data_IF_971894596142
#
_entry.id   IF_971894596142
#
_cell.length_a   1.000
_cell.length_b   1.000
_cell.length_c   1.000
_cell.angle_alpha   90.00
_cell.angle_beta   90.00
_cell.angle_gamma   90.00
#
_symmetry.space_group_name_H-M   'P 1'
#
loop_
_entity.id
_entity.type
_entity.pdbx_description
1 polymer ?
#
# COMPACT_ATOMS: atom_id res chain seq x y z
N UNK A 1 53.04 9.45 -8.25
CA UNK A 1 52.33 9.01 -7.33
C UNK A 1 53.33 8.01 -6.14
N UNK A 2 53.42 9.31 -5.29
CA UNK A 2 54.22 8.84 -3.88
C UNK A 2 53.82 8.06 -3.13
N UNK A 3 53.95 6.96 -2.78
CA UNK A 3 53.59 6.05 -1.78
C UNK A 3 54.85 5.70 -0.15
N UNK A 4 54.45 6.31 0.68
CA UNK A 4 55.57 6.18 1.34
C UNK A 4 54.99 6.22 2.91
N UNK A 5 55.92 6.12 3.66
CA UNK A 5 55.64 5.96 4.96
C UNK A 5 55.96 7.74 5.95
N UNK A 6 54.86 7.75 6.77
CA UNK A 6 55.24 9.15 7.65
C UNK A 6 55.49 8.79 9.18
N UNK A 7 56.29 8.96 9.74
CA UNK A 7 56.52 8.71 10.84
C UNK A 7 56.14 9.75 11.64
N UNK A 8 55.78 9.43 12.66
CA UNK A 8 55.45 10.73 14.13
C UNK A 8 56.16 10.00 15.28
N UNK A 9 56.30 10.66 16.33
CA UNK A 9 56.16 10.02 17.94
C UNK A 9 56.00 9.31 18.05
N UNK A 10 54.69 8.96 17.44
CA UNK A 10 53.86 7.89 18.50
C UNK A 10 53.74 6.46 17.30
N UNK A 11 53.57 7.07 15.87
CA UNK A 11 52.93 5.84 14.74
C UNK A 11 53.80 6.73 13.58
N UNK A 12 53.47 5.32 12.88
CA UNK A 12 54.13 5.26 11.84
C UNK A 12 52.77 4.66 10.70
N UNK A 13 52.76 5.36 9.70
CA UNK A 13 51.39 5.72 8.58
C UNK A 13 51.63 5.41 7.25
N UNK A 14 50.93 4.90 6.66
CA UNK A 14 51.64 4.92 5.52
C UNK A 14 50.09 5.93 4.43
N UNK A 15 51.12 6.38 3.99
CA UNK A 15 50.24 7.39 2.89
C UNK A 15 50.57 7.52 1.03
N UNK A 16 49.99 8.21 0.86
CA UNK A 16 50.15 8.22 -1.17
C UNK A 16 49.84 9.44 -0.91
N UNK A 17 50.32 10.13 -2.03
CA UNK A 17 50.46 11.46 -2.43
C UNK A 17 50.18 11.57 -3.70
N UNK A 18 49.06 12.26 -4.89
CA UNK A 18 49.25 12.77 -5.85
C UNK A 18 48.84 14.16 -6.40
N UNK A 19 49.47 14.27 -7.47
CA UNK A 19 48.85 15.72 -8.34
C UNK A 19 47.48 15.26 -9.20
N UNK A 20 46.13 16.03 -8.49
CA UNK A 20 45.00 15.88 -9.63
C UNK A 20 44.66 17.02 -9.71
N UNK A 21 44.16 16.83 -11.11
CA UNK A 21 43.18 18.45 -11.89
C UNK A 21 42.89 18.57 -10.81
N UNK A 22 42.52 20.35 -10.74
CA UNK A 22 41.25 20.58 -9.87
C UNK A 22 39.57 20.90 -10.72
N UNK A 23 38.65 20.79 -10.60
CA UNK A 23 37.45 20.87 -11.02
C UNK A 23 37.31 22.05 -10.62
N UNK A 24 37.69 23.08 -10.68
CA UNK A 24 37.17 24.51 -9.79
C UNK A 24 37.32 25.27 -11.59
N UNK A 25 36.24 25.61 -11.61
CA UNK A 25 36.34 26.30 -13.64
C UNK A 25 36.51 27.87 -13.16
N UNK A 26 37.14 29.01 -11.97
CA UNK A 26 37.38 30.08 -11.59
C UNK A 26 39.18 29.65 -11.67
N UNK A 27 39.53 29.91 -12.97
CA UNK A 27 40.91 30.93 -13.10
C UNK A 27 41.00 31.09 -14.31
N UNK A 28 41.62 32.64 -14.12
CA UNK A 28 42.03 33.08 -15.22
C UNK A 28 43.33 32.51 -15.75
N UNK A 29 43.70 33.03 -17.13
CA UNK A 29 43.43 32.07 -18.51
C UNK A 29 45.65 31.93 -17.95
N UNK A 30 45.73 30.66 -17.84
CA UNK A 30 47.18 30.37 -18.12
C UNK A 30 47.48 29.32 -17.36
N UNK A 31 47.56 28.78 -16.04
CA UNK A 31 47.82 28.05 -15.33
C UNK A 31 46.71 26.79 -14.73
N UNK A 32 46.79 25.64 -15.73
CA UNK A 32 46.14 24.19 -14.86
C UNK A 32 46.11 24.25 -13.61
N UNK A 33 45.18 24.54 -12.37
CA UNK A 33 45.67 24.28 -10.92
C UNK A 33 45.58 23.02 -10.96
N UNK A 34 46.99 22.39 -10.37
CA UNK A 34 46.80 20.96 -9.77
C UNK A 34 46.98 21.27 -8.31
N UNK A 35 46.12 19.90 -7.94
CA UNK A 35 45.65 20.02 -6.05
C UNK A 35 46.60 18.62 -5.80
N UNK A 36 47.67 18.88 -4.86
CA UNK A 36 48.22 17.59 -4.33
C UNK A 36 46.91 17.07 -2.71
N UNK A 37 46.98 15.81 -3.33
CA UNK A 37 45.59 15.06 -2.58
C UNK A 37 47.03 14.07 -1.73
N UNK A 38 46.80 14.30 -0.26
CA UNK A 38 47.53 13.33 0.33
C UNK A 38 46.46 12.61 1.28
N UNK A 39 46.80 11.56 1.27
CA UNK A 39 45.38 10.54 1.25
C UNK A 39 46.43 8.91 2.72
N UNK A 40 45.61 9.47 4.06
CA UNK A 40 45.94 8.26 5.02
C UNK A 40 45.66 6.75 3.87
N UNK A 41 46.80 5.86 3.99
CA UNK A 41 46.40 4.56 3.61
C UNK A 41 45.71 3.90 4.98
N UNK A 42 46.64 3.72 6.09
CA UNK A 42 46.25 3.04 7.19
C UNK A 42 47.70 3.22 8.00
N UNK A 43 47.41 2.72 9.57
CA UNK A 43 48.91 2.62 10.16
C UNK A 43 49.41 1.43 9.32
N UNK A 44 51.04 1.09 10.27
CA UNK A 44 51.93 0.66 9.36
C UNK A 44 51.26 -0.68 10.33
N UNK A 45 50.97 -0.75 11.33
CA UNK A 45 50.54 -2.23 12.15
C UNK A 45 49.42 -2.58 11.85
N UNK A 46 48.54 -2.00 11.20
CA UNK A 46 47.29 -2.23 10.41
C UNK A 46 47.36 -3.49 9.28
N UNK A 47 48.58 -3.63 8.80
CA UNK A 47 49.19 -4.61 7.57
C UNK A 47 50.02 -5.27 7.82
N UNK A 48 49.60 -6.55 7.73
CA UNK A 48 50.99 -7.81 7.64
C UNK A 48 51.61 -7.60 6.94
N UNK A 49 51.91 -7.25 5.69
CA UNK A 49 52.91 -6.97 4.84
C UNK A 49 52.81 -5.69 4.01
N UNK A 50 54.00 -4.90 3.11
CA UNK A 50 53.86 -3.92 2.60
C UNK A 50 53.00 -4.29 1.58
N UNK A 51 52.84 -5.13 0.99
CA UNK A 51 52.32 -5.51 -0.54
C UNK A 51 50.79 -5.31 -0.46
N UNK A 52 50.39 -5.71 1.07
CA UNK A 52 49.02 -5.55 1.48
C UNK A 52 48.26 -4.06 1.17
N UNK A 53 49.28 -3.17 1.98
CA UNK A 53 49.45 -1.60 2.07
C UNK A 53 49.41 -1.25 0.64
N UNK A 54 50.56 -1.53 0.22
CA UNK A 54 50.18 -1.13 -1.54
C UNK A 54 49.08 -1.52 -2.20
N UNK A 55 48.17 -2.41 -2.28
CA UNK A 55 46.78 -2.54 -2.71
C UNK A 55 45.89 -1.98 -2.86
N UNK A 56 45.59 -2.17 -1.05
CA UNK A 56 44.85 -0.61 -0.57
C UNK A 56 44.83 0.71 -1.41
N UNK A 57 46.30 1.16 -1.37
CA UNK A 57 47.10 2.71 -1.74
C UNK A 57 46.56 2.25 -3.60
N UNK A 58 46.59 1.49 -3.97
CA UNK A 58 46.41 1.16 -5.31
C UNK A 58 45.05 1.81 -5.75
N UNK A 59 44.24 0.89 -5.02
CA UNK A 59 42.64 0.99 -5.48
C UNK A 59 42.41 2.41 -4.69
N UNK A 60 42.55 3.00 -3.62
CA UNK A 60 42.64 4.49 -3.14
C UNK A 60 43.39 5.55 -4.18
N UNK A 61 44.07 5.05 -5.13
CA UNK A 61 44.51 6.25 -6.46
C UNK A 61 43.48 5.72 -7.01
N UNK A 62 43.07 4.64 -7.54
CA UNK A 62 41.86 4.29 -8.43
C UNK A 62 40.50 5.55 -8.03
N UNK A 63 40.38 5.70 -6.99
CA UNK A 63 39.27 6.54 -6.09
C UNK A 63 39.73 7.89 -6.22
N UNK A 64 41.17 8.29 -6.36
CA UNK A 64 41.51 9.77 -6.16
C UNK A 64 41.46 9.79 -7.72
N UNK A 65 41.96 9.27 -8.76
CA UNK A 65 41.51 9.75 -10.15
C UNK A 65 40.34 9.53 -10.29
N UNK A 66 39.28 8.83 -10.26
CA UNK A 66 37.65 8.86 -10.78
C UNK A 66 36.86 9.99 -10.19
N UNK A 67 37.51 10.78 -8.80
CA UNK A 67 36.37 11.16 -8.12
C UNK A 67 37.15 12.65 -8.23
N UNK A 68 38.47 12.71 -8.54
CA UNK A 68 39.34 13.87 -8.23
C UNK A 68 39.08 14.51 -6.91
N UNK A 69 39.00 13.81 -5.82
CA UNK A 69 38.68 14.10 -4.48
C UNK A 69 39.06 13.53 -3.60
N UNK A 70 39.59 13.65 -2.27
CA UNK A 70 40.39 12.45 -1.14
C UNK A 70 39.37 11.30 -0.88
N UNK A 71 39.45 10.55 -1.62
CA UNK A 71 38.97 9.29 -0.73
C UNK A 71 38.58 8.65 0.80
N UNK A 72 39.48 9.60 1.80
CA UNK A 72 38.95 9.47 2.90
C UNK A 72 38.44 10.78 3.02
N UNK A 73 37.72 11.93 2.79
CA UNK A 73 37.31 12.81 2.78
C UNK A 73 35.62 12.19 2.37
N UNK A 74 34.94 11.46 0.95
CA UNK A 74 34.70 10.80 0.52
C UNK A 74 33.77 9.95 1.40
N UNK A 75 35.02 9.07 2.27
CA UNK A 75 34.74 7.79 2.78
C UNK A 75 33.24 8.75 4.04
N UNK A 76 34.41 9.74 4.71
CA UNK A 76 33.79 10.48 6.28
C UNK A 76 32.48 10.81 5.66
N UNK A 77 32.01 11.67 4.45
CA UNK A 77 31.06 12.23 3.48
C UNK A 77 30.01 11.23 3.36
N UNK A 78 30.22 9.96 3.16
CA UNK A 78 29.62 8.73 3.06
C UNK A 78 28.79 8.17 4.68
N UNK A 79 29.74 8.13 5.20
CA UNK A 79 29.59 8.08 6.82
C UNK A 79 28.56 8.79 7.55
N UNK A 80 28.82 9.78 7.03
CA UNK A 80 27.81 11.37 8.15
C UNK A 80 26.59 11.40 7.40
N UNK A 81 26.19 10.83 5.46
CA UNK A 81 25.26 10.72 4.76
C UNK A 81 24.37 9.48 5.56
N UNK A 82 24.20 8.52 6.63
CA UNK A 82 23.92 7.46 6.86
C UNK A 82 23.02 7.53 6.86
N UNK A 83 21.48 6.86 6.33
CA UNK A 83 20.46 6.98 6.13
C UNK A 83 20.16 5.82 7.21
N UNK A 84 18.96 5.94 8.29
CA UNK A 84 18.38 5.40 8.89
C UNK A 84 17.16 4.21 8.83
N UNK A 85 16.09 3.46 9.47
CA UNK A 85 15.21 2.85 9.14
C UNK A 85 14.06 3.56 9.64
N UNK A 86 14.19 4.68 10.27
CA UNK A 86 13.04 5.87 10.70
C UNK A 86 12.88 6.76 9.48
N UNK A 87 14.58 7.37 8.85
CA UNK A 87 14.44 8.09 7.96
C UNK A 87 14.06 7.55 6.81
N UNK A 88 14.22 6.28 6.31
CA UNK A 88 13.51 5.77 4.86
C UNK A 88 11.90 6.03 5.04
N UNK A 89 11.46 5.41 6.15
CA UNK A 89 10.00 5.01 6.59
C UNK A 89 9.13 6.99 6.60
N UNK A 90 9.87 8.11 7.01
CA UNK A 90 9.69 9.14 6.44
C UNK A 90 9.48 9.67 5.59
N UNK A 91 10.93 9.59 4.57
CA UNK A 91 10.81 9.70 2.86
C UNK A 91 10.00 9.08 2.19
N UNK A 92 9.65 8.26 2.55
CA UNK A 92 8.47 7.11 1.69
C UNK A 92 7.41 7.73 2.38
N UNK A 93 6.81 8.09 3.06
CA UNK A 93 5.75 8.57 4.14
C UNK A 93 5.13 10.21 3.30
N UNK A 94 6.49 10.85 3.25
CA UNK A 94 6.26 12.21 2.35
C UNK A 94 6.26 11.90 0.80
N UNK A 95 6.88 11.43 0.22
CA UNK A 95 6.56 10.94 -0.91
C UNK A 95 4.40 10.31 -1.22
N UNK A 96 4.24 9.14 0.02
CA UNK A 96 2.81 9.08 -0.51
C UNK A 96 2.04 10.41 0.00
N UNK A 97 2.55 11.56 0.66
CA UNK A 97 1.50 12.33 0.92
C UNK A 97 1.48 13.10 -0.41
N UNK A 98 2.76 13.46 -1.04
CA UNK A 98 3.16 14.66 -2.10
C UNK A 98 2.74 13.65 -3.42
N UNK A 99 2.04 12.85 -3.72
CA UNK A 99 1.14 12.16 -5.20
C UNK A 99 0.33 13.34 -5.27
N UNK A 100 0.14 13.29 -6.35
CA UNK A 100 -1.19 13.96 -7.22
C UNK A 100 -2.36 13.36 -6.70
N UNK A 101 -2.43 12.55 -6.49
CA UNK A 101 -3.71 11.98 -5.05
C UNK A 101 -3.22 11.18 -4.01
N UNK A 102 -2.75 11.87 -2.67
CA UNK A 102 -2.13 11.53 -1.48
C UNK A 102 -2.55 10.14 -1.33
N UNK A 103 -2.20 9.40 -0.63
CA UNK A 103 -2.40 8.12 0.37
C UNK A 103 -3.46 8.09 1.45
N UNK A 104 -4.55 7.30 1.07
CA UNK A 104 -5.52 7.25 2.06
C UNK A 104 -5.23 6.61 3.73
N UNK A 105 -5.24 7.33 4.95
CA UNK A 105 -5.12 7.55 6.14
C UNK A 105 -4.80 6.00 6.53
N UNK A 106 -5.63 5.30 5.93
CA UNK A 106 -5.31 3.20 6.03
C UNK A 106 -4.70 2.92 5.55
N UNK A 107 -4.12 3.40 4.51
CA UNK A 107 -2.78 3.23 3.84
C UNK A 107 -0.99 3.72 4.81
N UNK A 108 -1.71 5.17 5.23
CA UNK A 108 -0.68 5.76 6.49
C UNK A 108 -0.50 4.63 7.41
N UNK A 109 -1.95 4.06 8.03
CA UNK A 109 -1.90 3.76 9.35
C UNK A 109 -0.75 2.22 9.33
N UNK A 110 -0.94 1.34 8.13
CA UNK A 110 -0.76 0.16 8.41
C UNK A 110 0.93 1.01 7.89
N UNK A 111 1.75 1.70 7.23
CA UNK A 111 2.85 1.90 7.35
C UNK A 111 3.40 2.10 8.75
N UNK A 112 2.58 2.95 9.42
CA UNK A 112 2.99 3.71 10.80
C UNK A 112 2.97 2.04 12.08
N UNK A 113 2.16 1.06 11.36
CA UNK A 113 2.49 0.02 12.47
C UNK A 113 3.35 -0.75 11.99
N UNK A 114 4.07 -0.98 10.40
CA UNK A 114 4.55 -1.49 9.85
C UNK A 114 6.50 -1.07 11.12
N UNK A 115 6.26 0.49 10.74
CA UNK A 115 7.28 1.10 11.63
C UNK A 115 7.29 1.26 12.81
N UNK A 116 6.17 0.88 13.87
CA UNK A 116 6.48 0.53 14.96
C UNK A 116 6.64 -0.94 15.21
N UNK A 117 6.45 -2.13 15.06
CA UNK A 117 7.02 -3.20 14.86
C UNK A 117 8.85 -3.43 14.74
N UNK A 118 9.63 -2.34 14.00
CA UNK A 118 10.58 -2.19 13.84
C UNK A 118 11.40 -1.19 14.82
N UNK A 119 10.71 -0.80 15.83
CA UNK A 119 11.20 0.08 16.44
C UNK A 119 12.50 0.26 17.28
N UNK A 120 12.76 -1.01 17.48
CA UNK A 120 14.50 -1.59 17.85
C UNK A 120 15.21 -0.73 16.47
N UNK A 121 14.73 -0.99 15.68
CA UNK A 121 15.93 -0.53 14.49
C UNK A 121 15.28 0.61 13.82
N UNK A 122 14.64 1.91 14.21
CA UNK A 122 14.73 2.87 13.46
C UNK A 122 15.70 3.74 13.81
N UNK A 123 16.60 3.93 14.77
CA UNK A 123 17.80 4.38 14.62
C UNK A 123 18.86 3.45 14.36
N UNK A 124 18.95 2.67 14.05
CA UNK A 124 20.01 1.70 13.00
C UNK A 124 20.00 2.36 11.70
N UNK A 125 21.19 2.46 10.96
CA UNK A 125 21.89 2.08 9.67
C UNK A 125 21.20 1.42 9.16
N UNK A 126 20.42 1.94 8.16
CA UNK A 126 20.05 0.74 6.89
C UNK A 126 21.31 -0.07 6.79
N UNK A 127 22.53 -0.08 6.18
CA UNK A 127 23.69 -0.54 5.40
C UNK A 127 24.35 -1.37 6.58
N UNK A 128 23.77 -1.34 8.22
CA UNK A 128 24.30 -2.44 9.18
C UNK A 128 23.49 -3.29 9.36
N UNK A 129 22.31 -3.30 9.40
CA UNK A 129 20.80 -4.50 8.94
C UNK A 129 22.12 -5.37 8.40
N UNK A 130 22.13 -6.75 9.42
CA UNK A 130 22.68 -7.99 8.42
C UNK A 130 21.13 -9.06 8.20
N UNK A 131 21.13 -9.54 6.99
CA UNK A 131 20.65 -10.35 6.62
C UNK A 131 19.87 -11.68 7.68
N UNK A 132 21.09 -12.27 8.50
CA UNK A 132 20.31 -12.61 9.81
C UNK A 132 19.59 -12.30 11.11
N UNK A 133 19.56 -10.88 10.99
CA UNK A 133 18.96 -10.03 11.94
C UNK A 133 17.54 -10.01 11.40
N UNK A 134 17.74 -9.60 9.95
CA UNK A 134 15.97 -9.35 8.76
C UNK A 134 15.32 -10.67 9.56
N UNK A 135 15.86 -11.72 9.24
CA UNK A 135 15.47 -13.40 8.74
C UNK A 135 15.00 -13.43 10.49
N UNK A 136 15.72 -13.14 11.41
CA UNK A 136 15.52 -13.65 12.73
C UNK A 136 13.89 -12.82 13.20
N UNK A 137 14.28 -11.60 12.72
CA UNK A 137 13.07 -10.48 13.23
C UNK A 137 11.59 -10.61 12.43
N UNK A 138 11.85 -11.35 11.06
CA UNK A 138 10.83 -11.70 10.55
C UNK A 138 10.02 -12.98 11.08
N UNK A 139 11.14 -13.77 11.86
CA UNK A 139 10.37 -15.27 12.40
C UNK A 139 9.90 -15.04 13.41
N UNK A 140 10.29 -14.01 14.46
CA UNK A 140 10.10 -13.45 15.41
C UNK A 140 8.06 -12.99 15.66
N UNK A 141 8.51 -11.76 14.11
CA UNK A 141 6.81 -11.51 14.23
C UNK A 141 5.94 -12.69 13.60
N UNK A 142 6.60 -13.42 12.77
CA UNK A 142 5.63 -14.53 12.25
C UNK A 142 5.35 -15.52 12.88
N UNK A 143 5.82 -15.96 14.22
CA UNK A 143 5.46 -16.91 15.39
C UNK A 143 4.32 -15.94 15.78
N UNK A 144 3.91 -15.19 16.10
CA UNK A 144 2.76 -14.60 16.82
C UNK A 144 1.64 -14.03 15.49
N UNK A 145 2.28 -13.36 14.36
CA UNK A 145 0.75 -13.57 12.89
C UNK A 145 1.90 -13.26 11.59
N UNK A 146 2.35 -13.94 11.28
CA UNK A 146 2.67 -14.12 10.17
C UNK A 146 2.14 -13.30 9.14
N UNK A 147 0.88 -12.82 8.74
CA UNK A 147 0.56 -11.93 8.00
C UNK A 147 0.49 -10.51 8.19
N UNK A 148 1.49 -10.18 9.71
CA UNK A 148 1.71 -9.11 10.23
C UNK A 148 3.42 -9.26 10.00
N UNK A 149 3.81 -10.08 9.98
CA UNK A 149 5.10 -10.23 9.90
C UNK A 149 5.63 -9.47 8.21
N UNK A 150 4.55 -10.79 7.35
CA UNK A 150 5.10 -10.26 5.86
C UNK A 150 4.62 -8.46 5.26
N UNK A 151 3.63 -8.07 5.92
CA UNK A 151 2.75 -6.72 5.40
C UNK A 151 4.41 -5.98 6.17
N UNK A 152 4.84 -5.93 7.19
CA UNK A 152 5.75 -5.13 7.93
C UNK A 152 7.10 -5.02 7.21
N UNK A 153 7.53 -6.60 6.57
CA UNK A 153 8.70 -6.22 5.86
C UNK A 153 8.39 -5.84 4.17
N UNK A 154 7.45 -6.45 4.03
CA UNK A 154 6.74 -5.39 2.20
C UNK A 154 7.01 -4.33 2.55
N UNK A 155 6.79 -3.05 3.64
CA UNK A 155 6.64 -2.16 3.52
C UNK A 155 7.85 -1.49 4.01
N UNK A 156 8.86 -2.30 4.80
CA UNK A 156 10.25 -1.58 5.05
C UNK A 156 11.02 -2.00 3.88
N UNK A 157 11.04 -3.23 2.70
CA UNK A 157 11.83 -3.12 1.57
C UNK A 157 11.27 -2.28 0.72
N UNK A 158 9.94 -1.49 0.58
CA UNK A 158 9.33 -0.54 -0.09
C UNK A 158 10.26 1.26 0.21
N UNK A 159 10.07 1.01 1.20
CA UNK A 159 10.51 2.40 2.16
C UNK A 159 12.20 2.05 1.84
N UNK A 160 12.93 1.15 1.84
CA UNK A 160 14.15 1.72 1.88
C UNK A 160 14.75 1.93 0.18
N UNK A 161 14.18 0.89 -0.22
CA UNK A 161 14.18 1.13 -1.60
C UNK A 161 13.80 2.35 -2.72
N UNK A 162 12.66 2.87 -1.86
CA UNK A 162 12.36 4.40 -2.08
C UNK A 162 13.81 5.10 -2.03
N UNK A 163 13.89 4.86 -0.71
CA UNK A 163 15.21 5.71 -0.32
C UNK A 163 16.88 5.87 -0.61
N UNK A 164 17.09 4.26 -1.23
CA UNK A 164 17.93 3.94 -2.01
C UNK A 164 18.00 4.54 -3.58
N UNK A 165 16.70 4.80 -3.91
CA UNK A 165 16.38 5.81 -5.39
C UNK A 165 16.61 7.49 -5.17
N UNK A 166 16.09 7.44 -4.51
CA UNK A 166 16.42 9.14 -3.73
C UNK A 166 17.99 9.35 -3.71
N UNK A 167 18.62 8.34 -3.11
CA UNK A 167 19.94 8.55 -2.47
C UNK A 167 20.68 8.73 -3.55
N UNK A 168 20.38 7.50 -4.50
CA UNK A 168 21.16 7.58 -6.04
C UNK A 168 20.84 9.10 -7.13
N UNK A 169 20.11 9.20 -7.22
CA UNK A 169 19.50 10.41 -7.64
C UNK A 169 20.33 11.97 -6.89
N UNK A 170 20.33 11.99 -5.55
CA UNK A 170 21.14 12.69 -4.90
C UNK A 170 22.68 12.75 -5.23
N UNK A 171 22.93 11.23 -5.44
CA UNK A 171 24.56 11.42 -5.43
C UNK A 171 25.09 11.22 -7.06
N UNK A 172 24.28 11.03 -8.06
CA UNK A 172 24.16 11.79 -9.45
C UNK A 172 24.40 13.06 -9.61
N UNK A 173 23.47 14.03 -8.84
CA UNK A 173 23.32 15.14 -9.11
C UNK A 173 24.66 16.06 -8.26
N UNK A 174 25.32 15.41 -7.21
CA UNK A 174 26.56 15.86 -6.59
C UNK A 174 27.54 14.98 -7.14
N UNK A 175 27.48 14.45 -7.79
CA UNK A 175 28.79 13.73 -8.74
C UNK A 175 29.66 12.62 -7.47
N UNK A 176 29.10 12.08 -6.48
CA UNK A 176 29.57 11.00 -5.74
C UNK A 176 28.64 9.62 -5.96
N UNK A 177 29.95 8.66 -5.31
CA UNK A 177 28.94 7.62 -5.26
C UNK A 177 27.82 7.39 -3.92
N UNK A 178 26.41 6.65 -4.42
CA UNK A 178 25.59 6.54 -3.52
C UNK A 178 25.94 5.90 -1.78
N UNK A 179 25.57 6.69 -0.86
CA UNK A 179 25.90 6.02 0.39
C UNK A 179 25.05 4.92 0.65
N UNK A 180 24.21 4.50 -0.13
CA UNK A 180 23.65 3.16 0.39
C UNK A 180 22.92 2.90 -1.13
N UNK A 181 23.58 1.81 -1.60
CA UNK A 181 23.36 0.95 -3.04
C UNK A 181 22.60 -0.44 -2.86
N UNK A 182 22.54 -0.87 -1.63
CA UNK A 182 21.83 -2.33 -1.30
C UNK A 182 20.46 -2.31 -0.68
N UNK A 183 19.55 -3.19 -0.86
CA UNK A 183 18.66 -2.93 0.01
C UNK A 183 18.24 -4.47 1.18
N UNK A 184 19.29 -4.61 2.35
CA UNK A 184 19.14 -5.22 3.14
C UNK A 184 17.67 -6.04 3.33
N UNK A 185 16.66 -5.74 3.17
CA UNK A 185 15.50 -6.89 3.24
C UNK A 185 15.32 -7.65 1.74
N UNK A 186 16.00 -7.04 1.07
CA UNK A 186 15.36 -8.31 -0.07
C UNK A 186 15.78 -9.88 -0.03
N UNK A 187 16.94 -10.12 1.19
CA UNK A 187 17.03 -11.37 1.23
C UNK A 187 15.74 -12.12 1.73
N UNK A 188 14.47 -11.36 2.28
CA UNK A 188 13.67 -12.12 2.88
C UNK A 188 12.96 -12.92 1.06
N UNK A 189 12.96 -12.00 -0.29
CA UNK A 189 13.05 -12.79 -1.42
C UNK A 189 13.55 -13.83 -1.86
N UNK A 190 15.02 -13.57 -1.35
CA UNK A 190 15.93 -14.87 -2.03
C UNK A 190 15.81 -16.20 -1.32
N UNK A 191 15.55 -15.82 0.02
CA UNK A 191 15.01 -17.09 1.09
C UNK A 191 13.42 -17.39 0.87
N UNK A 192 12.25 -17.13 -0.02
CA UNK A 192 11.35 -17.50 -0.13
C UNK A 192 10.19 -17.41 1.23
N UNK A 193 10.99 -16.17 2.61
CA UNK A 193 10.13 -15.69 3.44
C UNK A 193 8.49 -15.33 3.20
N UNK A 194 8.02 -15.05 2.02
CA UNK A 194 6.98 -14.62 2.01
C UNK A 194 5.52 -15.88 1.18
N UNK A 195 4.50 -16.14 1.61
CA UNK A 195 3.81 -17.11 1.30
C UNK A 195 3.43 -16.77 -0.51
N UNK A 196 3.50 -18.03 -1.17
CA UNK A 196 2.66 -17.83 -2.27
C UNK A 196 1.33 -17.56 -2.18
N UNK A 197 0.57 -17.43 -3.10
CA UNK A 197 -0.69 -17.68 -3.29
C UNK A 197 -1.17 -18.75 -3.37
N UNK A 198 -0.84 -19.75 -3.50
CA UNK A 198 -1.45 -21.15 -2.52
C UNK A 198 -1.43 -21.48 -1.49
N UNK A 199 -0.23 -21.04 -0.69
CA UNK A 199 -0.11 -21.07 0.78
C UNK A 199 -1.22 -20.01 1.47
N UNK A 200 -1.15 -19.09 0.89
CA UNK A 200 -2.10 -18.39 1.41
C UNK A 200 -3.80 -18.38 1.53
N UNK A 201 -4.01 -19.49 -0.04
CA UNK A 201 -5.17 -20.10 0.28
C UNK A 201 -5.94 -21.20 0.66
N UNK A 202 -4.73 -21.95 0.96
CA UNK A 202 -4.86 -22.85 1.63
C UNK A 202 -4.92 -22.18 3.43
N UNK A 203 -3.95 -21.53 3.98
CA UNK A 203 -4.34 -20.75 5.31
C UNK A 203 -5.58 -20.36 5.46
N UNK A 204 -6.17 -19.67 4.36
CA UNK A 204 -7.42 -18.88 4.37
C UNK A 204 -8.55 -20.64 4.87
N UNK A 205 -8.73 -21.33 3.68
CA UNK A 205 -9.26 -22.41 3.78
C UNK A 205 -9.08 -23.16 5.22
N UNK A 206 -8.20 -23.35 5.62
CA UNK A 206 -7.90 -24.15 7.03
C UNK A 206 -8.58 -23.14 8.10
N UNK A 207 -8.34 -21.97 8.06
CA UNK A 207 -9.47 -20.88 9.37
C UNK A 207 -10.66 -20.78 8.80
N UNK A 208 -11.14 -21.44 7.87
CA UNK A 208 -12.87 -21.35 7.54
C UNK A 208 -12.61 -19.75 7.42
N UNK A 209 -11.75 -18.97 7.11
CA UNK A 209 -12.29 -17.81 6.03
C UNK A 209 -12.18 -17.61 4.82
N UNK A 210 -12.63 -16.63 4.07
CA UNK A 210 -13.39 -16.69 2.50
C UNK A 210 -14.49 -17.60 2.28
N UNK A 211 -15.34 -17.30 2.91
CA UNK A 211 -16.91 -18.22 2.30
C UNK A 211 -18.11 -17.77 1.72
N UNK A 212 -17.64 -17.39 0.34
CA UNK A 212 -18.62 -17.27 -0.22
C UNK A 212 -19.87 -17.60 -0.40
N UNK A 213 -21.43 -17.25 -0.27
CA UNK A 213 -22.28 -18.31 -0.36
C UNK A 213 -22.94 -18.91 -2.02
N UNK A 214 -22.89 -20.03 -2.02
CA UNK A 214 -22.77 -20.32 -2.97
C UNK A 214 -24.52 -20.59 -3.96
N UNK A 215 -25.08 -20.10 -4.96
CA UNK A 215 -26.01 -20.02 -5.50
C UNK A 215 -27.37 -20.69 -5.09
N UNK A 216 -26.74 -22.19 -5.38
CA UNK A 216 -27.34 -23.35 -5.46
C UNK A 216 -27.76 -23.43 -3.70
N UNK A 217 -26.90 -23.89 -2.62
CA UNK A 217 -27.48 -23.99 -1.59
C UNK A 217 -27.50 -22.47 -0.36
N UNK A 218 -26.25 -21.87 -0.09
CA UNK A 218 -26.26 -21.15 1.10
C UNK A 218 -27.02 -19.64 1.10
N UNK A 219 -26.82 -19.25 -0.21
CA UNK A 219 -26.98 -18.11 -0.48
C UNK A 219 -28.77 -18.21 -0.56
N UNK A 220 -29.59 -19.06 -0.65
CA UNK A 220 -30.91 -19.00 -0.39
C UNK A 220 -31.60 -19.34 1.40
N UNK A 221 -30.26 -19.85 2.07
CA UNK A 221 -30.23 -20.38 3.63
C UNK A 221 -30.36 -18.41 4.12
N UNK A 222 -29.30 -17.87 3.72
CA UNK A 222 -28.90 -16.38 3.81
C UNK A 222 -30.09 -15.55 3.57
N UNK A 223 -30.15 -15.60 2.63
CA UNK A 223 -31.55 -14.42 2.22
C UNK A 223 -32.83 -14.66 2.95
N UNK A 224 -33.20 -16.10 3.73
CA UNK A 224 -34.51 -16.55 4.42
C UNK A 224 -33.79 -15.92 5.52
N UNK A 225 -33.18 -16.12 6.31
CA UNK A 225 -32.93 -15.95 7.71
C UNK A 225 -32.54 -14.06 8.12
N UNK A 226 -32.02 -13.56 6.92
CA UNK A 226 -31.75 -11.79 6.97
C UNK A 226 -33.18 -11.40 6.71
N UNK A 227 -33.98 -12.42 5.86
CA UNK A 227 -35.54 -11.50 5.74
C UNK A 227 -35.91 -11.56 7.11
N UNK A 228 -36.27 -13.10 7.69
CA UNK A 228 -36.53 -13.14 9.28
C UNK A 228 -36.38 -11.69 10.13
N UNK A 229 -34.77 -11.28 9.96
CA UNK A 229 -34.31 -10.21 11.16
C UNK A 229 -34.43 -8.96 10.37
N UNK A 230 -35.05 -9.17 9.22
CA UNK A 230 -35.49 -7.54 8.68
C UNK A 230 -36.20 -6.83 10.04
N UNK A 231 -36.86 -7.28 10.33
CA UNK A 231 -38.30 -6.72 11.32
C UNK A 231 -38.03 -6.47 12.41
N UNK A 232 -36.55 -6.84 13.16
CA UNK A 232 -35.70 -6.20 14.52
C UNK A 232 -34.68 -5.46 13.75
N UNK A 233 -33.80 -5.67 12.51
CA UNK A 233 -32.69 -4.40 12.47
C UNK A 233 -32.58 -4.30 11.06
N UNK A 234 -34.24 -3.51 10.39
CA UNK A 234 -34.32 -3.41 9.34
C UNK A 234 -33.10 -2.35 8.61
N UNK A 235 -32.60 -1.55 9.15
CA UNK A 235 -31.01 -1.13 8.75
C UNK A 235 -29.71 -2.00 8.47
N UNK A 236 -29.55 -2.37 9.01
CA UNK A 236 -28.54 -3.77 9.06
C UNK A 236 -28.83 -4.49 8.55
N UNK A 237 -29.85 -5.03 8.17
CA UNK A 237 -30.46 -6.34 6.85
C UNK A 237 -30.48 -5.46 5.60
N UNK A 238 -31.42 -4.31 5.39
CA UNK A 238 -30.66 -3.61 4.02
C UNK A 238 -29.64 -3.35 3.42
N UNK A 239 -28.79 -2.91 4.37
CA UNK A 239 -27.32 -3.00 4.38
C UNK A 239 -26.80 -3.89 3.75
N UNK A 240 -26.58 -5.12 4.57
CA UNK A 240 -26.21 -6.32 4.44
C UNK A 240 -26.94 -6.84 2.58
N UNK A 241 -28.11 -6.98 2.25
CA UNK A 241 -28.95 -7.23 1.46
C UNK A 241 -27.97 -6.68 0.19
N UNK A 242 -28.05 -5.04 0.10
CA UNK A 242 -28.13 -3.75 -0.93
C UNK A 242 -26.29 -4.38 -1.62
N UNK A 243 -25.90 -5.00 0.10
CA UNK A 243 -24.32 -5.65 -0.55
C UNK A 243 -24.23 -6.30 -1.26
N UNK A 244 -25.39 -7.20 -0.95
CA UNK A 244 -25.14 -8.47 -1.93
C UNK A 244 -25.63 -8.62 -3.38
N UNK A 245 -26.84 -7.88 -3.48
CA UNK A 245 -27.22 -7.03 -4.53
C UNK A 245 -26.04 -6.45 -6.05
N UNK A 246 -25.45 -5.63 -5.02
CA UNK A 246 -24.48 -4.57 -5.80
C UNK A 246 -23.30 -5.15 -5.76
N UNK A 247 -22.95 -5.91 -5.13
CA UNK A 247 -21.23 -6.29 -5.10
C UNK A 247 -20.23 -5.07 -4.50
N UNK A 248 -21.00 -4.11 -3.92
CA UNK A 248 -20.35 -3.09 -3.32
C UNK A 248 -19.05 -3.75 -2.26
N UNK A 249 -18.18 -2.77 -2.01
CA UNK A 249 -17.22 -2.86 -0.98
C UNK A 249 -18.18 -2.13 0.40
N UNK A 250 -17.25 -2.69 1.80
CA UNK A 250 -18.22 -2.23 2.77
C UNK A 250 -18.35 -1.02 3.01
N UNK A 251 -17.12 -0.03 2.96
CA UNK A 251 -17.04 1.63 2.91
C UNK A 251 -17.77 2.27 1.62
N UNK A 252 -17.62 1.77 0.07
CA UNK A 252 -18.27 2.00 -0.07
C UNK A 252 -19.92 1.57 -0.19
N UNK A 253 -20.49 0.79 -0.15
CA UNK A 253 -21.75 0.64 0.11
C UNK A 253 -22.32 1.46 1.75
N UNK A 254 -21.71 1.69 2.52
CA UNK A 254 -21.88 2.50 4.10
C UNK A 254 -22.31 3.70 3.85
N UNK A 255 -20.67 4.81 3.24
CA UNK A 255 -21.04 5.74 2.91
C UNK A 255 -21.51 6.18 1.77
N UNK A 256 -22.58 6.02 1.36
CA UNK A 256 -23.56 6.03 0.35
C UNK A 256 -24.43 7.46 0.60
N UNK A 257 -24.64 8.36 0.19
CA UNK A 257 -26.09 9.82 0.37
C UNK A 257 -26.72 9.46 -0.18
N UNK A 258 -27.88 10.51 -0.28
CA UNK A 258 -29.09 10.22 -1.38
C UNK A 258 -28.37 11.76 -1.85
N UNK A 259 -28.59 11.74 -3.48
CA UNK A 259 -28.43 12.75 -4.51
C UNK A 259 -28.83 13.86 -3.89
N UNK A 260 -30.27 13.79 -4.14
CA UNK A 260 -31.44 15.25 -3.42
C UNK A 260 -30.69 15.90 -2.29
N UNK A 261 -29.96 15.05 -1.28
CA UNK A 261 -29.34 15.87 -0.44
C UNK A 261 -28.37 16.66 -0.69
N UNK A 262 -27.57 16.55 -1.59
CA UNK A 262 -26.29 16.63 -2.20
C UNK A 262 -26.57 18.49 -3.21
N UNK A 263 -25.65 19.26 -3.07
CA UNK A 263 -25.52 20.14 -4.02
C UNK A 263 -24.37 19.24 -5.05
N UNK A 264 -24.78 20.54 -5.92
CA UNK A 264 -23.80 19.97 -7.08
C UNK A 264 -22.36 19.72 -7.24
N UNK A 265 -22.11 20.71 -6.48
CA UNK A 265 -20.13 20.56 -5.80
C UNK A 265 -20.35 19.30 -4.75
N UNK A 266 -20.91 19.20 -4.01
CA UNK A 266 -20.53 17.89 -3.44
C UNK A 266 -20.93 16.45 -3.95
N UNK A 267 -21.86 16.31 -4.74
CA UNK A 267 -21.54 15.58 -5.91
C UNK A 267 -20.76 15.13 -6.44
N UNK A 268 -20.24 16.05 -6.95
CA UNK A 268 -18.91 15.84 -7.65
C UNK A 268 -17.85 14.29 -6.99
N UNK A 269 -17.93 14.98 -5.89
CA UNK A 269 -16.44 14.39 -4.77
C UNK A 269 -17.36 13.29 -3.38
N UNK A 270 -18.66 13.21 -3.73
CA UNK A 270 -19.47 11.89 -2.95
C UNK A 270 -19.99 11.02 -3.77
N UNK A 271 -19.38 9.66 -3.14
CA UNK A 271 -20.45 8.34 -3.20
C UNK A 271 -22.16 8.78 -2.94
N UNK A 272 -22.90 8.36 -3.99
CA UNK A 272 -24.44 8.99 -3.89
C UNK A 272 -25.41 7.78 -4.85
N UNK A 273 -26.91 7.53 -4.00
CA UNK A 273 -27.48 6.96 -4.82
C UNK A 273 -28.27 8.05 -6.19
N UNK A 274 -28.72 7.96 -6.62
CA UNK A 274 -29.75 8.79 -7.43
C UNK A 274 -30.98 8.00 -8.05
N UNK A 275 -32.21 7.93 -7.47
CA UNK A 275 -33.16 7.16 -7.77
C UNK A 275 -33.61 7.73 -8.56
N UNK A 276 -33.71 8.82 -9.09
CA UNK A 276 -34.43 9.19 -10.19
C UNK A 276 -33.60 8.55 -12.21
N UNK A 277 -32.40 8.69 -11.61
CA UNK A 277 -31.59 8.33 -12.91
C UNK A 277 -31.18 6.89 -12.91
N UNK A 278 -31.32 6.26 -11.73
CA UNK A 278 -31.06 5.10 -11.40
C UNK A 278 -29.70 4.51 -11.32
N UNK A 279 -28.66 5.27 -10.74
CA UNK A 279 -27.38 5.33 -10.62
C UNK A 279 -27.16 5.30 -9.00
N UNK A 280 -26.35 4.04 -9.13
CA UNK A 280 -25.56 3.87 -7.39
C UNK A 280 -23.67 4.81 -8.50
N UNK A 281 -23.40 6.08 -7.80
CA UNK A 281 -22.58 6.37 -7.89
C UNK A 281 -21.00 6.11 -7.11
N UNK A 282 -19.72 5.45 -7.17
CA UNK A 282 -18.82 5.61 -6.19
C UNK A 282 -17.82 6.13 -6.86
N UNK A 283 -17.57 7.21 -5.66
CA UNK A 283 -16.30 8.52 -6.00
C UNK A 283 -15.20 7.80 -5.48
N UNK A 284 -14.28 8.48 -6.34
CA UNK A 284 -12.44 7.51 -5.38
C UNK A 284 -12.57 6.26 -4.96
N UNK A 285 -13.00 5.38 -5.88
CA UNK A 285 -13.19 4.16 -5.06
C UNK A 285 -11.77 3.74 -5.04
N UNK A 286 -11.26 2.54 -3.94
CA UNK A 286 -10.21 2.07 -3.61
C UNK A 286 -9.56 1.70 -4.88
N UNK A 287 -10.08 2.13 -6.41
CA UNK A 287 -9.00 2.13 -7.52
C UNK A 287 -8.53 3.32 -7.97
N UNK A 288 -9.00 4.30 -7.13
CA UNK A 288 -8.82 5.85 -7.73
C UNK A 288 -9.36 6.06 -8.84
N UNK A 289 -10.50 5.59 -8.82
CA UNK A 289 -11.34 5.86 -9.89
C UNK A 289 -12.54 5.86 -9.54
N UNK A 290 -13.62 6.58 -10.17
CA UNK A 290 -14.92 6.48 -9.92
C UNK A 290 -15.63 5.16 -10.67
N UNK A 291 -16.83 5.18 -10.03
CA UNK A 291 -17.68 3.60 -10.38
C UNK A 291 -19.54 4.16 -10.37
N UNK A 292 -19.62 3.50 -10.98
CA UNK A 292 -21.25 3.88 -11.43
C UNK A 292 -21.82 2.58 -11.48
N UNK A 293 -22.84 1.83 -10.67
CA UNK A 293 -24.01 0.70 -11.16
C UNK A 293 -25.39 0.96 -11.46
N UNK A 294 -25.80 0.29 -12.10
CA UNK A 294 -27.42 0.74 -12.61
C UNK A 294 -27.77 0.18 -11.64
N UNK A 295 -29.17 0.62 -11.27
CA UNK A 295 -30.39 0.32 -10.20
C UNK A 295 -31.34 -0.14 -10.86
N UNK A 296 -31.88 -1.93 -10.53
CA UNK A 296 -32.88 -2.91 -11.13
C UNK A 296 -33.72 -2.16 -10.29
N UNK A 297 -34.85 -2.79 -10.73
CA UNK A 297 -36.13 -2.37 -10.12
C UNK A 297 -36.41 -2.83 -8.67
N UNK A 298 -35.62 -4.07 -8.52
CA UNK A 298 -36.02 -4.95 -7.13
C UNK A 298 -34.82 -3.61 -6.15
N UNK A 299 -33.99 -3.15 -6.61
CA UNK A 299 -32.91 -2.75 -5.56
C UNK A 299 -33.70 -0.95 -5.67
N UNK A 300 -34.18 -0.53 -6.57
CA UNK A 300 -35.04 0.46 -6.63
C UNK A 300 -36.08 0.92 -5.46
N UNK A 301 -36.96 -0.82 -5.36
CA UNK A 301 -38.01 -0.95 -4.37
C UNK A 301 -37.33 -0.55 -2.70
N UNK A 302 -36.24 -1.62 -2.84
CA UNK A 302 -35.61 -1.60 -1.68
C UNK A 302 -35.16 -0.36 -1.32
N UNK A 303 -34.43 0.96 -2.01
CA UNK A 303 -33.79 1.89 -1.46
C UNK A 303 -34.87 3.02 -0.96
N UNK A 304 -36.29 3.08 -2.07
CA UNK A 304 -36.79 4.15 -2.08
C UNK A 304 -37.65 3.75 -0.37
N UNK A 305 -38.11 2.68 0.10
CA UNK A 305 -38.58 2.27 1.21
C UNK A 305 -37.40 2.39 2.35
N UNK A 306 -36.14 2.54 1.70
CA UNK A 306 -34.62 3.26 2.78
C UNK A 306 -35.19 4.30 2.78
N UNK A 307 -35.40 5.22 1.73
CA UNK A 307 -35.66 6.59 1.91
C UNK A 307 -36.33 7.14 2.59
N UNK A 308 -37.92 7.04 2.65
CA UNK A 308 -38.70 6.84 3.28
C UNK A 308 -38.55 6.75 4.95
N UNK A 309 -38.23 5.28 5.15
CA UNK A 309 -37.81 5.17 6.71
C UNK A 309 -37.36 6.09 7.12
N UNK A 310 -35.90 6.78 6.93
CA UNK A 310 -34.69 7.80 6.94
C UNK A 310 -35.56 8.93 7.55
N UNK A 311 -36.35 9.52 6.38
CA UNK A 311 -37.00 10.50 5.99
C UNK A 311 -38.08 10.43 7.32
N UNK A 312 -39.03 9.48 7.57
CA UNK A 312 -39.62 9.43 8.91
C UNK A 312 -39.05 9.44 10.07
N UNK A 313 -37.76 8.49 10.12
CA UNK A 313 -37.29 8.12 11.38
C UNK A 313 -36.19 9.27 12.12
N UNK A 314 -35.69 9.64 10.93
CA UNK A 314 -34.51 10.53 11.37
C UNK A 314 -34.39 11.78 11.60
N UNK A 315 -34.62 12.05 12.65
CA UNK A 315 -35.20 13.94 12.52
C UNK A 315 -33.61 14.59 12.84
N UNK A 316 -32.86 14.36 12.24
CA UNK A 316 -31.55 15.10 11.97
C UNK A 316 -30.72 15.41 10.78
N UNK A 317 -30.52 16.15 10.33
CA UNK A 317 -30.35 16.56 8.84
C UNK A 317 -29.03 16.15 8.50
N UNK A 318 -27.90 16.35 9.53
CA UNK A 318 -27.10 15.93 9.12
C UNK A 318 -27.02 14.34 8.64
N UNK A 319 -27.75 13.64 9.34
CA UNK A 319 -28.03 12.09 9.19
C UNK A 319 -28.97 11.47 8.10
N UNK A 320 -29.69 12.71 7.55
CA UNK A 320 -31.29 12.25 6.85
C UNK A 320 -29.95 11.76 5.29
N UNK A 321 -28.78 12.76 5.50
CA UNK A 321 -27.67 12.60 3.98
C UNK A 321 -27.86 11.09 3.68
N UNK A 322 -27.35 10.41 4.69
CA UNK A 322 -26.72 8.72 4.72
C UNK A 322 -27.92 7.97 4.28
N UNK A 323 -28.08 6.95 3.37
CA UNK A 323 -28.47 5.97 2.68
C UNK A 323 -28.57 5.13 4.36
N UNK A 324 -27.95 4.68 5.06
CA UNK A 324 -27.31 4.13 6.09
C UNK A 324 -26.44 4.60 7.10
N UNK A 325 -27.56 5.70 8.05
CA UNK A 325 -27.35 6.42 8.71
C UNK A 325 -26.53 5.97 10.24
N UNK A 326 -25.17 6.74 10.68
CA UNK A 326 -25.46 5.79 12.32
C UNK A 326 -26.09 5.63 13.19
N UNK A 327 -26.01 4.46 13.81
CA UNK A 327 -26.97 4.19 15.27
C UNK A 327 -26.63 5.05 16.33
N UNK A 328 -25.35 5.67 16.84
CA UNK A 328 -24.61 5.96 17.58
C UNK A 328 -25.00 7.66 17.24
N UNK A 329 -25.09 8.68 17.79
CA UNK A 329 -24.59 9.93 17.47
C UNK A 329 -23.50 10.34 17.78
N UNK A 330 -23.20 9.20 18.67
CA UNK A 330 -21.58 9.75 19.12
C UNK A 330 -20.44 8.84 17.32
N UNK A 331 -21.07 8.44 16.30
CA UNK A 331 -20.20 8.32 15.41
C UNK A 331 -19.46 9.47 14.69
N UNK A 332 -18.27 9.54 15.00
CA UNK A 332 -17.41 10.35 13.75
C UNK A 332 -17.45 10.26 12.82
N UNK A 333 -18.27 8.88 12.18
CA UNK A 333 -17.62 9.40 10.60
C UNK A 333 -19.78 9.57 10.10
N UNK A 334 -20.65 9.41 10.70
CA UNK A 334 -21.83 9.49 10.68
C UNK A 334 -22.56 8.72 10.18
N UNK A 335 -22.14 7.77 9.28
CA UNK A 335 -22.59 6.58 8.80
C UNK A 335 -22.66 5.41 9.11
N UNK A 336 -23.75 4.14 9.27
CA UNK A 336 -23.54 2.95 9.65
C UNK A 336 -22.26 2.01 9.35
N UNK A 337 -21.13 1.61 10.20
CA UNK A 337 -20.33 1.08 9.99
C UNK A 337 -20.11 -0.77 10.67
N UNK A 338 -20.88 -0.64 11.44
CA UNK A 338 -20.66 -2.13 12.26
C UNK A 338 -22.03 -3.48 11.97
N UNK A 339 -22.11 -3.92 11.05
CA UNK A 339 -22.45 -5.44 10.66
C UNK A 339 -21.97 -6.49 11.30
N UNK A 340 -20.81 -6.80 11.88
CA UNK A 340 -20.72 -8.06 12.52
C UNK A 340 -21.19 -9.10 13.01
N UNK A 341 -21.70 -8.61 14.10
CA UNK A 341 -22.88 -9.36 15.03
C UNK A 341 -24.20 -9.48 14.12
N UNK A 342 -24.90 -8.49 13.68
CA UNK A 342 -26.20 -8.87 12.85
C UNK A 342 -25.74 -10.10 11.73
N UNK A 343 -24.47 -10.02 11.54
CA UNK A 343 -23.86 -10.76 10.17
C UNK A 343 -23.68 -12.08 11.19
N UNK A 344 -23.38 -12.05 12.03
CA UNK A 344 -22.68 -13.54 12.59
C UNK A 344 -24.30 -14.72 12.85
N UNK A 345 -25.35 -13.64 13.66
CA UNK A 345 -26.06 -14.11 14.13
C UNK A 345 -27.22 -14.83 12.55
N UNK A 346 -26.93 -14.21 11.79
CA UNK A 346 -27.99 -14.30 10.49
C UNK A 346 -27.32 -15.60 9.72
N UNK A 347 -25.69 -15.75 10.15
CA UNK A 347 -25.12 -17.17 9.80
C UNK A 347 -25.50 -18.13 10.26
N UNK A 348 -25.61 -18.00 11.42
CA UNK A 348 -26.01 -18.97 12.46
C UNK A 348 -27.25 -19.57 12.36
N UNK A 349 -28.27 -18.54 12.54
CA UNK A 349 -29.59 -19.01 11.73
C UNK A 349 -29.93 -19.99 10.62
N UNK A 350 -29.14 -19.08 9.62
CA UNK A 350 -29.03 -19.91 8.32
C UNK A 350 -28.30 -21.58 8.50
N UNK A 351 -27.83 -21.77 9.47
CA UNK A 351 -27.11 -22.60 9.36
C UNK A 351 -25.13 -22.59 8.64
N UNK A 352 -25.11 -21.44 8.34
CA UNK A 352 -23.72 -21.47 7.67
C UNK A 352 -22.50 -21.17 8.24
N UNK A 353 -21.39 -21.51 7.87
CA UNK A 353 -20.14 -21.04 7.84
C UNK A 353 -20.40 -19.13 7.91
N UNK A 354 -19.69 -19.07 8.98
CA UNK A 354 -19.27 -17.22 9.21
C UNK A 354 -18.82 -16.95 8.01
N UNK A 355 -19.31 -15.87 7.68
CA UNK A 355 -18.88 -15.18 6.27
C UNK A 355 -18.29 -13.14 6.62
N UNK A 356 -17.16 -12.87 5.80
CA UNK A 356 -16.93 -11.49 6.22
C UNK A 356 -18.09 -10.87 5.07
N UNK A 357 -17.87 -9.30 5.29
CA UNK A 357 -18.25 -8.65 4.14
C UNK A 357 -17.85 -8.60 2.92
N UNK A 358 -16.84 -8.86 2.77
CA UNK A 358 -16.04 -9.32 1.27
C UNK A 358 -16.79 -10.36 0.82
N UNK A 359 -17.03 -11.91 1.53
CA UNK A 359 -17.85 -12.72 1.08
C UNK A 359 -18.73 -12.15 0.55
N UNK A 360 -19.59 -11.27 0.91
CA UNK A 360 -20.38 -11.11 0.10
C UNK A 360 -21.01 -10.41 -1.35
N UNK A 361 -19.77 -9.88 -1.33
CA UNK A 361 -19.05 -9.44 -2.70
C UNK A 361 -18.21 -10.37 -3.68
N UNK A 362 -17.69 -11.49 -3.36
CA UNK A 362 -17.66 -12.45 -3.86
C UNK A 362 -18.74 -13.94 -4.30
N UNK A 363 -19.79 -13.71 -3.33
CA UNK A 363 -21.21 -14.11 -3.48
C UNK A 363 -21.61 -13.44 -4.65
N UNK A 364 -21.47 -12.17 -5.08
CA UNK A 364 -22.21 -11.27 -5.90
C UNK A 364 -21.29 -11.61 -7.16
N UNK A 365 -19.84 -12.02 -7.09
CA UNK A 365 -19.79 -11.96 -8.16
C UNK A 365 -19.53 -13.42 -9.01
N UNK A 366 -19.80 -14.40 -8.10
CA UNK A 366 -20.12 -15.89 -8.19
C UNK A 366 -21.17 -15.72 -9.42
N UNK A 367 -22.54 -15.60 -8.90
CA UNK A 367 -24.02 -15.20 -9.13
C UNK A 367 -23.10 -14.30 -10.94
N UNK A 368 -22.87 -13.32 -10.69
CA UNK A 368 -22.91 -12.75 -11.89
C UNK A 368 -22.02 -13.69 -13.10
N UNK A 369 -20.89 -14.52 -12.51
CA UNK A 369 -20.05 -15.27 -13.45
C UNK A 369 -21.24 -16.37 -14.13
N UNK A 370 -22.06 -16.78 -13.22
CA UNK A 370 -23.20 -17.67 -14.20
C UNK A 370 -24.27 -17.47 -14.91
N UNK A 371 -23.78 -15.64 -15.14
CA UNK A 371 -24.92 -15.53 -16.13
C UNK A 371 -24.56 -14.31 -16.94
N UNK A 372 -23.18 -14.20 -16.98
CA UNK A 372 -22.95 -13.01 -17.64
C UNK A 372 -20.99 -13.45 -18.12
N UNK A 373 -20.74 -12.58 -18.85
CA UNK A 373 -19.31 -12.71 -19.30
C UNK A 373 -18.33 -12.16 -18.29
N UNK A 374 -16.91 -12.62 -17.67
CA UNK A 374 -16.13 -12.57 -17.23
C UNK A 374 -15.55 -10.66 -16.94
N UNK A 375 -15.85 -9.95 -18.16
CA UNK A 375 -15.65 -9.15 -18.68
C UNK A 375 -16.41 -8.18 -17.84
N UNK A 376 -17.42 -8.39 -18.05
CA UNK A 376 -19.07 -7.62 -17.51
C UNK A 376 -18.74 -8.06 -16.00
N UNK A 377 -18.69 -9.08 -15.51
CA UNK A 377 -18.20 -8.89 -13.81
C UNK A 377 -17.21 -8.33 -13.38
N UNK A 378 -15.78 -8.41 -14.26
CA UNK A 378 -14.69 -7.49 -13.79
C UNK A 378 -15.13 -6.22 -13.60
N UNK A 379 -16.04 -5.52 -14.53
CA UNK A 379 -17.16 -3.58 -14.53
C UNK A 379 -17.77 -3.70 -13.36
N UNK A 380 -18.91 -4.93 -13.06
CA UNK A 380 -19.67 -4.35 -12.20
C UNK A 380 -18.71 -4.50 -10.71
N UNK A 381 -17.63 -5.47 -10.78
CA UNK A 381 -16.89 -5.15 -9.52
C UNK A 381 -15.62 -4.17 -9.53
N UNK A 382 -15.82 -3.10 -10.32
CA UNK A 382 -14.32 -2.21 -10.52
C UNK A 382 -13.57 -2.91 -10.28
N UNK A 383 -13.47 -4.33 -10.78
CA UNK A 383 -11.94 -4.90 -10.57
C UNK A 383 -10.79 -3.96 -12.31
N UNK A 384 -9.91 -3.83 -11.77
CA UNK A 384 -8.66 -3.42 -12.86
C UNK A 384 -8.88 -3.48 -13.69
N UNK A 385 -8.63 -3.55 -15.53
CA UNK A 385 -8.08 -3.85 -16.38
C UNK A 385 -7.34 -3.69 -16.57
N UNK A 386 -5.70 -4.57 -16.72
CA UNK A 386 -4.45 -4.21 -16.76
C UNK A 386 -3.92 -3.97 -18.33
N UNK A 387 -4.99 -4.50 -18.83
CA UNK A 387 -4.09 -4.62 -20.76
C UNK A 387 -5.07 -4.60 -21.77
N UNK A 388 -6.15 -3.62 -21.83
CA UNK A 388 -6.66 -3.54 -23.39
C UNK A 388 -7.74 -2.15 -22.71
N UNK A 389 -7.11 -0.68 -23.48
CA UNK A 389 -8.41 0.40 -23.73
C UNK A 389 -9.59 0.40 -24.82
N UNK A 390 -9.31 -0.69 -25.43
CA UNK A 390 -10.16 -1.34 -26.47
C UNK A 390 -11.42 -2.01 -25.79
N UNK A 391 -10.85 -2.74 -24.96
CA UNK A 391 -12.15 -3.59 -23.96
C UNK A 391 -12.97 -2.59 -23.52
N UNK A 392 -12.89 -1.89 -22.85
CA UNK A 392 -13.31 -0.57 -22.33
C UNK A 392 -15.00 -0.38 -23.07
N UNK A 393 -14.82 0.39 -24.32
CA UNK A 393 -15.72 0.85 -25.32
C UNK A 393 -16.97 -0.63 -25.55
N UNK A 394 -16.14 -1.47 -25.60
CA UNK A 394 -17.04 -3.13 -26.36
C UNK A 394 -17.92 -3.45 -24.82
N UNK A 395 -17.04 -3.50 -23.51
CA UNK A 395 -17.74 -4.14 -22.37
C UNK A 395 -19.08 -3.13 -21.90
N UNK A 396 -18.66 -1.61 -22.05
CA UNK A 396 -19.77 -0.98 -21.78
C UNK A 396 -21.29 -0.81 -22.77
N UNK A 397 -21.42 -1.26 -23.87
CA UNK A 397 -22.05 -1.93 -25.26
C UNK A 397 -22.99 -3.46 -24.27
N UNK A 398 -21.90 -4.30 -24.13
CA UNK A 398 -22.71 -5.58 -23.64
C UNK A 398 -23.24 -5.38 -22.42
N UNK A 399 -22.26 -4.85 -21.54
CA UNK A 399 -22.59 -4.54 -20.41
C UNK A 399 -24.63 -3.46 -20.08
N UNK A 400 -24.64 -2.53 -21.21
CA UNK A 400 -26.46 -2.51 -21.18
C UNK A 400 -27.02 -3.13 -21.63
N UNK A 401 -26.48 -3.66 -22.28
CA UNK A 401 -27.29 -4.86 -23.03
C UNK A 401 -27.63 -5.98 -22.16
N UNK A 402 -27.15 -6.49 -21.63
CA UNK A 402 -27.49 -6.93 -20.74
C UNK A 402 -27.77 -7.00 -19.42
N UNK A 403 -27.94 -5.62 -18.92
CA UNK A 403 -28.58 -4.88 -17.95
C UNK A 403 -30.46 -5.06 -18.17
N UNK A 404 -30.20 -4.74 -19.39
CA UNK A 404 -32.18 -5.08 -19.50
C UNK A 404 -32.19 -5.96 -19.45
N UNK A 405 -31.64 -7.10 -19.11
CA UNK A 405 -32.10 -8.57 -19.59
C UNK A 405 -32.33 -9.04 -18.00
N UNK A 406 -31.28 -8.39 -16.95
CA UNK A 406 -31.05 -8.53 -15.81
C UNK A 406 -32.24 -8.45 -14.89
N UNK A 407 -33.16 -7.99 -15.07
CA UNK A 407 -34.67 -7.86 -14.54
C UNK A 407 -35.27 -9.18 -13.86
N UNK A 408 -33.97 -10.21 -14.06
CA UNK A 408 -34.54 -11.91 -13.78
C UNK A 408 -33.13 -12.01 -12.57
N UNK A 409 -32.47 -11.08 -11.87
CA UNK A 409 -31.83 -11.36 -10.80
C UNK A 409 -32.32 -10.76 -9.77
N UNK A 410 -33.34 -10.10 -9.64
CA UNK A 410 -33.86 -9.40 -8.66
C UNK A 410 -35.27 -9.58 -7.98
#
# INVERSE_FOLDING_TARGET
>A
VGFGVKVSLTKKTYVIQRRVASSDRNVSEGKKPSSVLKVKVGNVSDFPSIDQAREVARQLVQTMIATKRNPNKIKRELDLAELTVSEAFAQYRSHLLGRTKPAKPNTLNVLDKAENRLKEWQNLRIKDLTGNEILRKFDEIAAKARTAAEQTFRWANVAVKHAIEIEAGNAQTQQRLPSLSYNPFSILKVQKKFRTRSELEDSYRAKGVRNPLSPKDTLGRFLTALHNKRSFNRLGCDYLLLTVLTGARKEEMASLCWRETLTEDEAKTTSYIDLENRVIRFYDTKNRNDHELPICDATKRILEDRRDIVNDTEKRADKRKWVFPARSSRSKVGHYSDSKSLRENICQEAGIMKLGMHDLRRTFGRVAEELTSYAVVKRLLNHRNTTDPTERYAIMTEFMRHFKGLNFIC
#
